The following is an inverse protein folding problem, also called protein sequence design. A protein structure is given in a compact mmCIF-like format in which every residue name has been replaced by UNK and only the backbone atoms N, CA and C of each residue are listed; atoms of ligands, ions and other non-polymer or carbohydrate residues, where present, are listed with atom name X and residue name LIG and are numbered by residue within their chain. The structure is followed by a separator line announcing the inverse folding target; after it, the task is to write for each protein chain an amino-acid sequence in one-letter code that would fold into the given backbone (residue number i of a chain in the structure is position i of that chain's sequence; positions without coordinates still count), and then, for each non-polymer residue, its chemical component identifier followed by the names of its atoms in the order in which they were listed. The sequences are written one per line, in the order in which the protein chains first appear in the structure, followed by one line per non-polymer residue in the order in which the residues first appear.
data_IF_430139504489
#
_entry.id   IF_430139504489
#
_cell.length_a   1.000
_cell.length_b   1.000
_cell.length_c   1.000
_cell.angle_alpha   90.00
_cell.angle_beta   90.00
_cell.angle_gamma   90.00
#
_symmetry.space_group_name_H-M   'P 1'
#
loop_
_entity.id
_entity.type
_entity.pdbx_description
1 polymer ?
#
# COMPACT_ATOMS: atom_id res chain seq x y z
N UNK A 1 -20.39 -35.56 10.99
CA UNK A 1 -20.87 -34.36 11.14
C UNK A 1 -19.49 -34.06 9.93
N UNK A 2 -20.25 -33.61 8.96
CA UNK A 2 -19.29 -33.56 7.66
C UNK A 2 -19.08 -31.65 7.65
N UNK A 3 -17.35 -31.33 7.67
CA UNK A 3 -17.54 -29.55 7.98
C UNK A 3 -16.80 -29.22 6.26
N UNK A 4 -17.79 -28.28 5.57
CA UNK A 4 -17.02 -27.85 4.45
C UNK A 4 -15.96 -26.84 4.39
N UNK A 5 -14.65 -27.08 4.01
CA UNK A 5 -13.80 -25.24 3.79
C UNK A 5 -13.71 -25.13 2.30
N UNK A 6 -14.07 -23.78 1.91
CA UNK A 6 -13.69 -23.01 1.12
C UNK A 6 -13.15 -22.06 0.25
N UNK A 7 -12.29 -22.70 -0.36
CA UNK A 7 -10.64 -21.79 -0.25
C UNK A 7 -10.69 -21.48 -1.71
N UNK A 8 -10.50 -19.68 -1.85
CA UNK A 8 -10.55 -19.35 -3.37
C UNK A 8 -8.73 -18.45 -3.15
N UNK A 9 -8.28 -18.96 -4.39
CA UNK A 9 -6.96 -18.76 -4.86
C UNK A 9 -6.72 -18.41 -5.90
N UNK A 10 -5.67 -17.46 -6.33
CA UNK A 10 -5.62 -17.28 -8.35
C UNK A 10 -4.13 -17.87 -8.52
N UNK A 11 -4.39 -18.92 -9.05
CA UNK A 11 -3.40 -19.71 -9.50
C UNK A 11 -3.06 -19.90 -10.81
N UNK A 12 -1.62 -20.13 -11.64
CA UNK A 12 -2.00 -20.21 -13.36
C UNK A 12 -1.15 -21.82 -13.20
N UNK A 13 -1.16 -22.58 -11.55
CA UNK A 13 -0.98 -24.25 -12.12
C UNK A 13 -2.02 -24.93 -12.05
N UNK A 14 -2.09 -25.91 -12.73
CA UNK A 14 -2.76 -27.08 -12.92
C UNK A 14 -3.90 -27.73 -12.04
N UNK A 15 -4.86 -27.50 -11.80
CA UNK A 15 -5.59 -28.30 -10.97
C UNK A 15 -5.37 -29.51 -10.62
N UNK A 16 -4.72 -30.14 -10.92
CA UNK A 16 -4.36 -31.89 -10.49
C UNK A 16 -3.27 -31.17 -9.56
N UNK A 17 -2.02 -30.42 -10.15
CA UNK A 17 -1.07 -30.56 -9.43
C UNK A 17 -1.21 -29.26 -8.39
N UNK A 18 -2.37 -28.90 -8.15
CA UNK A 18 -2.62 -28.09 -6.66
C UNK A 18 -3.47 -28.85 -5.84
N UNK A 19 -4.40 -30.42 -6.72
CA UNK A 19 -4.77 -31.09 -6.07
C UNK A 19 -3.17 -31.98 -4.99
N UNK A 20 -2.36 -32.74 -6.09
CA UNK A 20 -1.55 -33.16 -5.57
C UNK A 20 -0.45 -32.81 -4.47
N UNK A 21 -0.07 -31.46 -4.34
CA UNK A 21 0.69 -30.54 -3.36
C UNK A 21 0.31 -30.65 -1.86
N UNK A 22 -1.42 -29.97 -1.94
CA UNK A 22 -2.25 -30.07 -1.28
C UNK A 22 -2.20 -31.39 -0.23
N UNK A 23 -2.35 -32.79 -0.95
CA UNK A 23 -2.28 -33.39 -0.58
C UNK A 23 -1.15 -34.07 -0.13
N UNK A 24 0.08 -33.86 -0.80
CA UNK A 24 1.32 -34.08 -0.52
C UNK A 24 1.99 -33.30 1.35
N UNK A 25 1.32 -32.42 1.10
CA UNK A 25 2.37 -31.49 2.10
C UNK A 25 0.94 -31.33 3.55
N UNK A 26 0.16 -31.90 3.31
CA UNK A 26 -0.92 -31.91 4.23
C UNK A 26 -1.34 -32.88 4.90
N UNK A 27 -1.17 -34.27 4.24
CA UNK A 27 -1.71 -35.60 4.43
C UNK A 27 -0.73 -36.32 5.92
N UNK A 28 0.93 -35.21 5.76
CA UNK A 28 1.71 -35.74 6.69
C UNK A 28 1.08 -35.10 8.13
N UNK A 29 0.84 -34.05 8.36
CA UNK A 29 0.44 -32.75 9.11
C UNK A 29 -0.60 -32.40 9.57
N UNK A 30 -1.82 -33.14 8.82
CA UNK A 30 -3.19 -33.25 9.16
C UNK A 30 -3.55 -33.24 10.79
N UNK A 31 -3.09 -34.28 11.41
CA UNK A 31 -3.14 -34.55 12.69
C UNK A 31 -2.67 -33.29 13.50
N UNK A 32 -1.65 -32.17 13.64
CA UNK A 32 -1.27 -31.23 14.17
C UNK A 32 -2.32 -29.75 13.81
N UNK A 33 -2.85 -29.69 12.63
CA UNK A 33 -2.91 -28.10 12.47
C UNK A 33 -5.02 -28.97 12.34
N UNK A 34 -5.52 -30.10 12.55
CA UNK A 34 -6.88 -30.59 12.67
C UNK A 34 -7.60 -30.71 13.85
N UNK A 35 -6.06 -31.16 14.97
CA UNK A 35 -6.03 -31.73 15.84
C UNK A 35 -6.72 -33.01 15.86
N UNK A 36 -7.13 -33.99 16.72
CA UNK A 36 -7.59 -35.90 17.13
C UNK A 36 -8.72 -35.57 16.48
N UNK A 37 -9.92 -34.94 16.60
CA UNK A 37 -11.76 -34.83 16.12
C UNK A 37 -11.39 -34.76 14.66
N UNK A 38 -10.39 -34.39 13.71
CA UNK A 38 -11.15 -33.85 12.12
C UNK A 38 -10.20 -34.66 11.40
N UNK A 39 -10.85 -34.99 10.07
CA UNK A 39 -10.09 -36.40 9.15
C UNK A 39 -10.57 -35.04 7.89
N UNK A 40 -9.37 -35.37 6.64
CA UNK A 40 -9.73 -34.83 5.46
C UNK A 40 -10.41 -35.81 4.73
N UNK A 41 -11.69 -35.80 4.54
CA UNK A 41 -12.82 -36.88 3.87
C UNK A 41 -12.74 -36.64 2.49
N UNK A 42 -12.63 -35.72 1.40
CA UNK A 42 -12.51 -35.37 0.61
C UNK A 42 -11.73 -34.16 0.30
N UNK A 43 -11.46 -33.90 -1.24
CA UNK A 43 -11.06 -32.48 -1.82
C UNK A 43 -11.13 -32.17 -3.37
N UNK A 44 -11.90 -31.24 -3.54
CA UNK A 44 -11.98 -30.75 -5.00
C UNK A 44 -11.47 -29.44 -5.64
N UNK A 45 -11.29 -29.41 -6.60
CA UNK A 45 -10.53 -28.49 -6.83
C UNK A 45 -10.80 -28.29 -8.43
N UNK A 46 -11.47 -27.00 -8.74
CA UNK A 46 -12.85 -26.49 -9.88
C UNK A 46 -12.11 -25.22 -10.28
N UNK A 47 -11.25 -25.46 -11.64
CA UNK A 47 -10.73 -24.89 -12.43
C UNK A 47 -12.22 -24.22 -13.09
N UNK A 48 -11.90 -22.45 -13.85
CA UNK A 48 -12.78 -22.42 -14.69
C UNK A 48 -12.76 -23.06 -16.00
N UNK A 49 -13.73 -23.31 -16.52
CA UNK A 49 -13.88 -23.76 -17.73
C UNK A 49 -12.71 -23.39 -19.28
N UNK A 50 -12.35 -24.30 -19.42
CA UNK A 50 -11.31 -24.75 -20.73
C UNK A 50 -11.16 -23.50 -21.73
N UNK A 51 -10.35 -22.03 -21.77
CA UNK A 51 -10.42 -21.76 -22.78
C UNK A 51 -9.40 -22.08 -23.83
N UNK A 52 -9.59 -22.35 -24.68
CA UNK A 52 -8.33 -22.68 -25.66
C UNK A 52 -6.90 -21.76 -25.35
N UNK A 53 -5.89 -22.01 -25.19
CA UNK A 53 -4.45 -21.77 -25.57
C UNK A 53 -4.76 -20.42 -26.22
N UNK A 54 -4.89 -19.18 -25.94
CA UNK A 54 -4.44 -17.53 -26.43
C UNK A 54 -2.74 -18.01 -26.06
N UNK A 55 -2.23 -18.20 -27.32
CA UNK A 55 -0.25 -17.86 -26.90
C UNK A 55 -0.31 -16.56 -26.21
N UNK A 56 -0.44 -16.06 -25.04
CA UNK A 56 -0.07 -14.91 -24.27
C UNK A 56 1.54 -15.14 -24.60
N UNK A 57 2.30 -13.48 -25.09
CA UNK A 57 3.75 -13.45 -25.43
C UNK A 57 3.99 -14.28 -24.28
N UNK A 58 5.21 -14.93 -24.53
CA UNK A 58 6.48 -15.14 -23.46
C UNK A 58 7.12 -14.03 -23.11
N UNK A 59 6.47 -13.36 -21.97
CA UNK A 59 7.07 -12.04 -21.59
C UNK A 59 8.02 -13.04 -20.77
N UNK A 60 9.70 -12.86 -21.41
CA UNK A 60 10.74 -13.29 -20.85
C UNK A 60 10.55 -13.18 -18.75
N UNK A 61 11.38 -14.06 -18.01
CA UNK A 61 11.32 -14.14 -16.45
C UNK A 61 12.18 -12.97 -16.30
N UNK A 62 11.13 -11.56 -16.03
CA UNK A 62 11.81 -10.36 -15.38
C UNK A 62 12.00 -10.41 -13.84
N UNK A 63 13.13 -9.71 -13.07
CA UNK A 63 13.37 -9.93 -12.08
C UNK A 63 11.96 -8.86 -11.07
N UNK A 64 11.70 -9.72 -10.25
CA UNK A 64 10.73 -9.14 -9.41
C UNK A 64 11.26 -8.23 -8.12
N UNK A 65 10.92 -6.63 -7.92
CA UNK A 65 11.09 -5.48 -7.20
C UNK A 65 10.20 -5.32 -6.13
N UNK A 66 10.87 -5.14 -5.02
CA UNK A 66 9.85 -5.11 -3.88
C UNK A 66 10.53 -3.76 -3.07
N UNK A 67 9.83 -2.57 -2.71
CA UNK A 67 10.23 -1.37 -1.71
C UNK A 67 10.31 -2.19 -0.19
N UNK A 68 11.27 -2.35 0.24
CA UNK A 68 11.51 -2.37 1.55
C UNK A 68 12.03 -1.43 2.87
N UNK A 69 10.68 -0.40 3.20
CA UNK A 69 10.75 0.74 4.04
C UNK A 69 10.50 0.15 5.07
N UNK A 70 11.71 0.76 6.01
CA UNK A 70 11.59 0.84 7.92
C UNK A 70 12.75 2.27 8.22
N UNK A 71 12.05 2.46 9.86
CA UNK A 71 13.15 3.25 10.32
C UNK A 71 13.80 2.61 11.64
N UNK A 72 15.18 2.94 10.93
CA UNK A 72 16.81 3.14 12.36
C UNK A 72 15.91 3.97 12.99
N UNK A 73 16.10 3.49 14.53
CA UNK A 73 16.09 4.59 15.78
C UNK A 73 17.19 4.72 16.33
N UNK A 74 18.18 3.70 15.89
CA UNK A 74 20.16 4.23 16.35
C UNK A 74 20.61 5.02 15.87
N UNK A 75 19.77 5.25 14.18
CA UNK A 75 20.93 6.11 13.26
C UNK A 75 19.87 7.75 13.40
N UNK A 76 20.89 8.77 13.98
CA UNK A 76 19.98 10.51 13.70
C UNK A 76 20.26 10.57 12.40
N UNK A 77 18.86 10.97 12.02
CA UNK A 77 19.18 12.02 10.40
C UNK A 77 19.95 13.41 10.96
N UNK A 78 20.64 13.69 9.36
CA UNK A 78 21.39 14.65 10.00
C UNK A 78 21.71 14.73 7.94
N UNK A 79 22.27 15.93 8.20
CA UNK A 79 22.17 16.80 6.70
C UNK A 79 23.58 15.59 6.42
N UNK A 80 24.47 14.99 6.87
CA UNK A 80 25.39 14.43 6.24
C UNK A 80 25.09 12.86 5.47
N UNK A 81 23.79 12.20 6.49
CA UNK A 81 23.51 11.29 6.45
C UNK A 81 22.05 11.31 5.30
N UNK A 82 21.42 12.58 4.85
CA UNK A 82 20.78 13.52 3.68
C UNK A 82 21.21 13.64 2.37
N UNK A 83 22.61 13.37 1.98
CA UNK A 83 23.28 13.75 1.23
C UNK A 83 23.77 12.71 0.41
N UNK A 84 23.61 12.00 -0.64
CA UNK A 84 24.37 10.85 -0.97
C UNK A 84 25.66 11.10 -1.59
N UNK A 85 26.29 11.80 -1.63
CA UNK A 85 27.97 12.27 -1.82
C UNK A 85 28.77 12.07 -0.42
N UNK A 86 28.34 12.38 0.82
CA UNK A 86 29.12 12.65 1.89
C UNK A 86 29.89 10.82 2.49
N UNK A 87 30.39 11.08 3.54
CA UNK A 87 31.12 9.74 3.77
C UNK A 87 29.88 8.62 4.81
N UNK A 88 29.19 9.97 5.11
CA UNK A 88 28.53 9.35 6.34
C UNK A 88 27.30 8.28 5.84
N UNK A 89 26.96 9.28 4.64
CA UNK A 89 25.25 8.42 3.53
C UNK A 89 26.54 6.94 3.04
N UNK A 90 27.67 7.08 2.47
CA UNK A 90 27.75 6.05 1.86
C UNK A 90 28.34 4.77 2.82
N UNK A 91 28.62 5.47 4.14
CA UNK A 91 28.98 4.66 4.91
C UNK A 91 27.78 3.25 5.72
N UNK A 92 26.80 4.26 5.57
CA UNK A 92 25.55 3.72 6.74
C UNK A 92 24.75 2.99 5.17
N UNK A 93 25.03 3.40 4.14
CA UNK A 93 24.30 2.89 3.01
C UNK A 93 25.13 1.50 2.64
N UNK A 94 26.02 1.64 2.76
CA UNK A 94 26.92 0.09 2.66
C UNK A 94 26.77 -1.06 3.47
N UNK A 95 26.84 -0.15 4.93
CA UNK A 95 26.37 -0.91 6.29
C UNK A 95 24.94 -1.94 6.36
N UNK A 96 23.71 -0.83 6.17
CA UNK A 96 22.94 -1.37 6.20
C UNK A 96 22.18 -2.31 4.67
N UNK A 97 22.95 -1.83 3.46
CA UNK A 97 22.52 -3.05 2.59
C UNK A 97 23.41 -4.09 2.63
N UNK A 98 24.60 -4.26 3.27
CA UNK A 98 25.00 -5.48 3.91
C UNK A 98 24.11 -6.42 4.21
N UNK A 99 23.86 -5.42 6.06
CA UNK A 99 23.24 -6.41 6.85
C UNK A 99 21.65 -7.36 6.12
N UNK A 100 21.01 -5.80 5.11
CA UNK A 100 19.86 -6.54 4.30
C UNK A 100 20.19 -7.71 3.67
N UNK A 101 20.88 -7.84 2.82
CA UNK A 101 21.71 -8.81 1.75
C UNK A 101 22.38 -9.86 2.35
N UNK A 102 23.07 -9.75 4.24
CA UNK A 102 22.82 -11.06 4.84
C UNK A 102 21.84 -11.62 5.53
N UNK A 103 21.07 -10.88 5.86
CA UNK A 103 19.85 -11.42 6.43
C UNK A 103 18.52 -12.69 5.28
N UNK A 104 18.43 -11.94 4.15
CA UNK A 104 18.11 -12.58 2.83
C UNK A 104 18.75 -13.37 2.25
N UNK A 105 20.04 -13.42 2.62
CA UNK A 105 20.83 -14.82 1.47
C UNK A 105 20.69 -15.87 3.03
N UNK A 106 20.37 -15.84 4.45
CA UNK A 106 20.26 -16.46 5.30
C UNK A 106 19.08 -17.19 5.67
N UNK A 107 17.72 -16.49 4.67
CA UNK A 107 16.27 -16.63 4.86
C UNK A 107 15.83 -17.72 4.07
N UNK A 108 14.88 -18.42 4.18
CA UNK A 108 13.74 -19.22 3.51
C UNK A 108 13.61 -18.66 1.98
N UNK A 109 13.52 -17.61 1.86
CA UNK A 109 13.45 -17.16 0.53
C UNK A 109 14.35 -16.83 -0.80
N UNK A 110 15.79 -17.48 -0.01
CA UNK A 110 17.23 -17.09 -0.38
C UNK A 110 17.03 -17.82 -1.43
N UNK A 111 16.96 -18.77 -2.17
CA UNK A 111 16.97 -19.49 -3.14
C UNK A 111 16.69 -18.35 -4.57
N UNK A 112 15.35 -17.66 -3.96
CA UNK A 112 14.70 -16.44 -5.26
C UNK A 112 15.01 -14.94 -4.92
N UNK A 113 16.22 -14.92 -3.69
CA UNK A 113 16.82 -13.55 -3.37
C UNK A 113 18.15 -12.86 -4.14
N UNK A 114 18.09 -12.08 -5.20
CA UNK A 114 19.30 -11.14 -5.78
C UNK A 114 20.00 -10.53 -5.58
N UNK A 115 19.18 -9.57 -4.35
CA UNK A 115 19.85 -8.13 -3.57
C UNK A 115 18.89 -7.13 -3.38
N UNK A 116 19.61 -6.60 -2.15
CA UNK A 116 18.67 -5.74 -2.11
C UNK A 116 19.36 -4.21 -1.93
N UNK A 117 19.15 -3.00 -2.62
CA UNK A 117 20.04 -1.70 -2.58
C UNK A 117 19.22 -0.77 -1.28
N UNK A 118 19.92 0.44 -0.99
CA UNK A 118 19.48 1.16 -0.26
C UNK A 118 19.34 2.38 -1.44
N UNK A 119 18.34 3.00 -1.70
CA UNK A 119 17.36 3.96 -2.12
C UNK A 119 17.99 5.12 -1.69
N UNK A 120 17.10 5.59 -0.54
CA UNK A 120 17.56 6.60 0.26
C UNK A 120 17.59 6.52 1.88
N UNK A 121 18.19 7.54 2.18
CA UNK A 121 17.44 8.08 4.12
C UNK A 121 16.75 9.09 3.88
N UNK A 122 15.58 9.08 5.01
CA UNK A 122 14.65 10.07 4.87
C UNK A 122 14.45 10.41 6.07
N UNK A 123 14.02 11.77 6.25
CA UNK A 123 14.02 12.18 7.89
C UNK A 123 12.19 11.41 8.17
N UNK A 124 12.10 11.12 9.58
CA UNK A 124 11.46 10.66 10.23
C UNK A 124 10.27 11.81 10.93
N UNK A 125 8.65 12.11 10.79
CA UNK A 125 8.11 13.26 11.24
C UNK A 125 8.44 12.85 12.94
N UNK A 126 8.21 14.26 13.92
CA UNK A 126 8.50 13.85 15.26
C UNK A 126 9.57 13.47 15.47
N UNK A 127 10.59 13.11 15.05
CA UNK A 127 11.83 12.51 15.64
C UNK A 127 12.95 12.61 14.80
N UNK A 128 14.13 12.48 15.31
CA UNK A 128 15.49 12.63 14.52
C UNK A 128 16.19 10.63 13.96
N UNK A 129 14.73 10.14 14.27
CA UNK A 129 15.07 8.24 13.26
C UNK A 129 15.84 9.03 12.25
N UNK A 130 16.39 7.85 11.43
CA UNK A 130 16.64 7.75 10.13
C UNK A 130 15.75 6.39 9.19
N UNK A 131 14.57 7.17 8.67
CA UNK A 131 13.74 6.49 7.37
C UNK A 131 14.80 5.74 6.48
N UNK A 132 14.58 4.42 5.92
CA UNK A 132 15.24 3.86 5.05
C UNK A 132 14.33 3.48 4.15
N UNK A 133 14.53 3.53 2.64
CA UNK A 133 14.12 3.02 1.79
C UNK A 133 14.93 2.08 1.08
N UNK A 134 14.52 1.15 0.45
CA UNK A 134 15.24 0.01 0.22
C UNK A 134 14.43 -0.63 -1.25
N UNK A 135 15.47 -0.97 -2.02
CA UNK A 135 14.54 -2.16 -3.01
C UNK A 135 15.37 -3.28 -3.39
N UNK A 136 14.60 -4.60 -2.52
CA UNK A 136 15.17 -5.71 -2.61
C UNK A 136 14.57 -6.63 -4.36
N UNK A 137 15.68 -7.29 -4.79
CA UNK A 137 15.22 -7.93 -6.14
C UNK A 137 15.16 -9.33 -6.01
N UNK A 138 14.40 -9.94 -6.59
CA UNK A 138 13.60 -11.28 -6.40
C UNK A 138 14.35 -12.35 -7.85
N UNK A 139 14.26 -13.20 -8.37
CA UNK A 139 14.26 -13.81 -9.86
C UNK A 139 13.20 -14.37 -9.74
N UNK A 140 12.57 -14.31 -10.96
CA UNK A 140 11.38 -14.90 -10.92
C UNK A 140 11.03 -16.73 -11.35
N UNK A 141 12.39 -17.03 -11.82
CA UNK A 141 12.48 -18.73 -10.85
C UNK A 141 11.85 -19.30 -9.92
N UNK A 142 11.74 -18.26 -8.99
CA UNK A 142 11.04 -19.33 -7.60
C UNK A 142 9.79 -18.80 -7.98
N UNK A 143 8.90 -19.45 -7.66
CA UNK A 143 7.47 -19.30 -7.51
C UNK A 143 6.95 -17.43 -6.74
N UNK A 144 6.29 -17.44 -8.00
CA UNK A 144 5.61 -15.70 -7.49
C UNK A 144 5.87 -15.61 -5.44
N UNK A 145 7.30 -14.50 -5.47
CA UNK A 145 7.23 -14.19 -3.99
C UNK A 145 6.18 -12.75 -3.90
N UNK A 146 5.33 -13.48 -2.87
CA UNK A 146 4.24 -12.64 -2.22
C UNK A 146 4.71 -11.59 -1.17
N UNK A 147 4.50 -10.18 -1.37
CA UNK A 147 4.98 -8.97 -0.35
C UNK A 147 4.66 -9.57 0.72
N UNK A 148 3.87 -10.37 1.07
CA UNK A 148 3.30 -10.85 2.46
C UNK A 148 4.26 -11.51 3.55
N UNK A 149 4.89 -13.08 2.50
CA UNK A 149 6.33 -13.48 2.57
C UNK A 149 7.56 -13.03 2.93
N UNK A 150 7.95 -12.02 1.95
CA UNK A 150 8.67 -10.81 2.39
C UNK A 150 9.07 -10.62 3.35
N UNK A 151 7.65 -9.65 4.01
CA UNK A 151 7.01 -8.68 5.40
C UNK A 151 7.38 -9.97 6.36
N UNK A 152 6.96 -11.18 6.51
CA UNK A 152 6.80 -12.11 7.18
C UNK A 152 8.40 -12.48 7.38
N UNK A 153 8.90 -12.66 6.72
CA UNK A 153 10.38 -13.32 6.78
C UNK A 153 11.23 -12.35 7.17
N UNK A 154 11.30 -11.29 6.58
CA UNK A 154 12.31 -10.07 7.59
C UNK A 154 11.73 -10.21 9.04
N UNK A 155 10.41 -10.23 9.30
CA UNK A 155 9.95 -9.73 10.96
C UNK A 155 10.70 -11.05 11.73
N UNK A 156 11.12 -12.03 10.79
CA UNK A 156 11.30 -13.24 11.57
C UNK A 156 12.16 -13.16 12.11
N UNK A 157 13.44 -12.58 11.10
CA UNK A 157 14.78 -12.95 10.98
C UNK A 157 15.36 -11.18 11.81
N UNK A 158 14.74 -10.40 11.82
CA UNK A 158 14.66 -9.17 12.85
C UNK A 158 14.32 -9.36 14.08
N UNK A 159 14.38 -10.47 14.83
CA UNK A 159 13.31 -9.81 16.01
C UNK A 159 12.00 -9.48 16.06
N UNK A 160 11.30 -9.83 15.57
CA UNK A 160 10.07 -9.10 15.02
C UNK A 160 10.07 -7.72 14.96
N UNK A 161 10.80 -7.26 13.62
CA UNK A 161 11.09 -5.88 12.98
C UNK A 161 12.03 -5.12 14.26
N UNK A 162 12.27 -5.32 14.87
CA UNK A 162 13.02 -4.48 16.27
C UNK A 162 14.68 -4.34 16.09
N UNK A 163 15.63 -5.55 14.96
CA UNK A 163 16.88 -5.56 14.76
C UNK A 163 16.89 -6.59 13.99
N UNK A 164 17.75 -4.91 13.24
CA UNK A 164 18.77 -5.98 11.85
C UNK A 164 19.83 -5.50 12.54
N UNK A 165 20.85 -7.00 12.90
CA UNK A 165 21.92 -6.61 13.22
C UNK A 165 22.32 -5.65 14.47
N UNK A 166 23.04 -4.81 14.19
CA UNK A 166 23.85 -3.53 14.90
C UNK A 166 22.47 -2.13 14.81
N UNK A 167 21.53 -2.64 13.71
CA UNK A 167 20.79 -1.51 13.62
C UNK A 167 19.23 -1.99 14.65
N UNK A 168 18.87 -0.89 15.17
CA UNK A 168 17.37 -1.23 16.08
C UNK A 168 16.73 -0.74 15.22
N UNK A 169 15.46 -1.37 14.96
CA UNK A 169 14.52 -0.91 14.09
C UNK A 169 12.97 -0.74 14.75
N UNK A 170 11.95 0.38 14.24
CA UNK A 170 10.83 0.26 14.73
C UNK A 170 9.63 -0.50 13.78
N UNK A 171 9.27 -1.58 14.66
CA UNK A 171 8.86 -2.45 14.25
C UNK A 171 7.71 -1.96 13.02
N UNK A 172 7.18 -0.78 13.78
CA UNK A 172 5.71 -0.28 13.14
C UNK A 172 5.49 0.07 12.02
N UNK A 173 7.18 0.44 11.51
CA UNK A 173 7.80 1.41 10.19
C UNK A 173 7.76 0.41 9.36
N UNK A 174 7.78 -0.61 9.45
CA UNK A 174 8.10 -1.89 8.16
C UNK A 174 7.13 -2.04 7.28
N UNK A 175 7.57 -1.53 6.16
CA UNK A 175 6.37 -2.21 4.68
C UNK A 175 7.33 -2.75 4.06
N UNK A 176 6.21 -3.30 2.68
CA UNK A 176 7.01 -4.17 1.94
C UNK A 176 5.90 -3.82 0.65
N UNK A 177 6.40 -2.96 -0.39
CA UNK A 177 5.35 -2.42 -1.35
C UNK A 177 4.00 -1.84 -0.64
N UNK A 178 4.20 -1.15 0.29
CA UNK A 178 3.09 -0.37 1.52
C UNK A 178 2.63 -1.31 1.90
N UNK A 179 2.57 -2.45 1.69
CA UNK A 179 1.44 -3.69 2.81
C UNK A 179 2.35 -3.54 4.09
N UNK A 180 1.89 -3.61 5.26
CA UNK A 180 2.03 -3.54 6.85
C UNK A 180 0.56 -4.22 7.32
N UNK A 181 0.42 -5.42 8.08
CA UNK A 181 -0.60 -6.27 8.66
C UNK A 181 -1.47 -4.95 9.85
N UNK A 182 -0.97 -3.77 10.13
CA UNK A 182 -1.65 -3.17 11.17
C UNK A 182 -1.83 -1.38 10.36
N UNK A 183 -1.74 -1.70 8.83
CA UNK A 183 -2.50 -0.47 7.71
C UNK A 183 -3.72 -1.45 7.33
N UNK A 184 -4.56 -0.99 7.95
CA UNK A 184 -5.92 -1.49 7.70
C UNK A 184 -5.85 -0.94 5.69
N UNK A 185 -5.98 -1.42 4.73
CA UNK A 185 -6.13 -1.31 3.38
C UNK A 185 -6.80 -0.19 3.15
N UNK A 186 -6.64 0.86 3.39
CA UNK A 186 -7.17 2.10 3.03
C UNK A 186 -6.13 2.51 1.85
N UNK A 187 -7.11 1.87 0.76
CA UNK A 187 -6.32 1.59 -1.10
C UNK A 187 -7.06 3.59 -0.65
N UNK A 188 -5.79 4.70 -0.80
CA UNK A 188 -5.90 5.84 -0.91
C UNK A 188 -7.63 6.83 -0.55
N UNK A 189 -7.21 6.86 0.71
CA UNK A 189 -7.92 8.31 1.01
C UNK A 189 -7.03 9.98 0.60
N UNK A 190 -6.49 9.66 -0.73
CA UNK A 190 -6.76 10.97 -1.67
C UNK A 190 -7.77 11.94 -1.46
N UNK A 191 -7.24 12.56 -0.05
CA UNK A 191 -8.41 13.81 0.10
C UNK A 191 -8.52 15.10 -1.49
N UNK A 192 -9.15 14.37 -2.42
CA UNK A 192 -9.20 14.69 -3.59
C UNK A 192 -10.88 14.24 -3.64
N UNK A 193 -11.34 15.67 -2.84
CA UNK A 193 -12.80 15.64 -3.55
C UNK A 193 -12.97 14.85 -4.69
N UNK A 194 -13.74 13.87 -5.30
CA UNK A 194 -14.29 13.72 -6.53
C UNK A 194 -15.14 14.61 -7.39
N UNK A 195 -14.38 14.69 -8.22
CA UNK A 195 -14.93 15.76 -9.62
C UNK A 195 -16.23 16.39 -9.63
N UNK A 196 -16.96 15.53 -9.20
CA UNK A 196 -18.70 15.87 -8.96
C UNK A 196 -18.59 16.50 -8.11
N UNK A 197 -18.06 16.70 -6.60
CA UNK A 197 -17.97 17.53 -5.50
C UNK A 197 -17.37 18.63 -5.94
N UNK A 198 -16.07 18.52 -6.66
CA UNK A 198 -16.20 20.02 -6.95
C UNK A 198 -16.59 20.93 -7.91
N UNK A 199 -17.67 20.21 -8.88
CA UNK A 199 -18.75 20.87 -9.44
C UNK A 199 -19.64 21.13 -9.24
N UNK A 200 -20.54 20.86 -7.68
CA UNK A 200 -21.31 20.88 -6.51
C UNK A 200 -21.26 22.22 -6.03
N UNK A 201 -19.92 22.30 -5.14
CA UNK A 201 -19.25 23.59 -4.53
C UNK A 201 -19.40 24.56 -5.58
N UNK A 202 -19.12 24.75 -6.84
CA UNK A 202 -18.91 25.81 -7.99
C UNK A 202 -20.31 25.89 -7.87
N UNK A 203 -21.40 24.93 -8.60
CA UNK A 203 -22.40 25.27 -8.58
C UNK A 203 -23.36 26.09 -7.38
N UNK A 204 -23.20 25.80 -6.11
CA UNK A 204 -23.67 26.24 -5.00
C UNK A 204 -23.35 27.41 -4.93
N UNK A 205 -21.84 28.03 -5.38
CA UNK A 205 -21.47 29.53 -5.40
C UNK A 205 -21.65 30.18 -6.30
N UNK A 206 -22.25 29.83 -7.31
CA UNK A 206 -22.98 30.07 -8.34
C UNK A 206 -24.57 30.62 -8.34
N UNK A 207 -24.83 29.60 -7.66
CA UNK A 207 -26.54 30.22 -7.35
C UNK A 207 -27.12 30.94 -6.21
N UNK A 208 -25.97 31.04 -4.97
CA UNK A 208 -25.90 32.02 -4.44
C UNK A 208 -25.36 33.38 -4.82
N UNK A 209 -24.38 33.18 -5.95
CA UNK A 209 -24.30 34.25 -6.67
C UNK A 209 -25.37 35.08 -7.40
N UNK A 210 -25.95 34.53 -8.10
CA UNK A 210 -27.31 35.02 -8.76
C UNK A 210 -28.21 34.96 -8.10
N UNK A 211 -28.90 34.67 -6.75
CA UNK A 211 -29.59 35.01 -5.97
C UNK A 211 -29.06 36.46 -5.65
N UNK A 212 -27.85 37.01 -4.82
CA UNK A 212 -27.27 38.02 -4.29
C UNK A 212 -27.36 39.03 -5.49
N UNK A 213 -27.52 38.89 -6.64
CA UNK A 213 -27.39 39.78 -7.85
C UNK A 213 -29.20 40.01 -8.37
N UNK A 214 -29.97 39.29 -8.19
CA UNK A 214 -31.30 39.33 -8.16
C UNK A 214 -31.74 40.09 -7.09
N UNK A 215 -31.22 39.66 -5.88
CA UNK A 215 -31.49 40.72 -4.84
C UNK A 215 -31.09 41.99 -4.95
N UNK A 216 -30.14 41.88 -5.45
CA UNK A 216 -29.55 43.51 -5.37
C UNK A 216 -30.43 43.80 -6.57
N UNK A 217 -30.94 43.48 -7.84
CA UNK A 217 -31.95 44.24 -8.64
C UNK A 217 -33.17 44.28 -7.90
N UNK A 218 -33.54 43.59 -7.28
CA UNK A 218 -34.84 43.96 -6.70
C UNK A 218 -34.74 45.42 -5.63
N UNK A 219 -33.95 45.00 -4.83
CA UNK A 219 -33.74 46.37 -4.11
C UNK A 219 -33.56 47.95 -4.82
N UNK A 220 -32.73 47.56 -5.78
CA UNK A 220 -32.62 49.15 -6.97
C UNK A 220 -34.20 49.18 -7.27
N UNK A 221 -35.06 48.11 -8.03
CA UNK A 221 -36.05 48.31 -8.81
C UNK A 221 -36.87 48.83 -7.01
N UNK A 222 -37.19 48.62 -6.01
CA UNK A 222 -37.89 49.08 -4.87
C UNK A 222 -37.23 50.33 -4.61
N UNK A 223 -36.13 50.73 -4.28
CA UNK A 223 -35.36 51.88 -4.40
C UNK A 223 -36.04 52.95 -5.28
N UNK A 224 -35.79 52.30 -6.80
CA UNK A 224 -36.50 53.84 -7.43
C UNK A 224 -38.00 53.73 -7.54
N UNK A 225 -38.66 52.67 -7.54
CA UNK A 225 -40.62 52.63 -7.24
C UNK A 225 -40.60 53.65 -6.10
N UNK A 226 -39.88 53.26 -4.79
CA UNK A 226 -39.70 54.37 -3.54
C UNK A 226 -39.28 56.05 -3.99
N UNK A 227 -38.50 55.68 -4.90
CA UNK A 227 -37.77 57.25 -5.35
C UNK A 227 -38.85 57.76 -6.37
N UNK A 228 -39.53 57.18 -7.21
CA UNK A 228 -40.72 57.45 -8.00
C UNK A 228 -41.47 58.13 -7.52
N UNK A 229 -42.77 57.15 -6.11
CA UNK A 229 -42.99 57.63 -5.65
C UNK A 229 -42.96 58.66 -4.66
N UNK A 230 -42.11 58.83 -3.70
CA UNK A 230 -41.51 60.21 -3.44
C UNK A 230 -42.23 61.15 -4.56
N UNK A 231 -41.27 61.71 -5.54
CA UNK A 231 -41.54 62.55 -6.16
C UNK A 231 -42.67 62.76 -6.97
N UNK A 232 -43.59 61.58 -7.23
CA UNK A 232 -44.46 62.18 -7.48
C UNK A 232 -45.61 62.99 -5.91
N UNK A 233 -45.49 62.34 -4.92
CA UNK A 233 -46.06 62.53 -3.89
C UNK A 233 -46.10 64.08 -3.49
N UNK A 234 -44.15 64.50 -3.82
CA UNK A 234 -43.63 65.78 -3.71
C UNK A 234 -44.78 66.53 -4.75
N UNK A 235 -45.00 66.44 -6.13
CA UNK A 235 -45.25 66.89 -7.02
C UNK A 235 -46.92 66.86 -6.62
N UNK A 236 -47.53 66.48 -6.00
CA UNK A 236 -48.82 66.28 -5.37
C UNK A 236 -49.17 67.25 -4.41
N UNK A 237 -48.07 67.24 -3.58
CA UNK A 237 -48.29 68.38 -2.57
C UNK A 237 -47.61 69.61 -2.33
N UNK A 238 -47.64 70.10 -3.57
CA UNK A 238 -47.06 71.43 -4.38
C UNK A 238 -48.53 71.69 -5.09
#
# INVERSE_FOLDING_TARGET
MLVTVKALFSSNVDPSVVKKVFLDKTLNISSHWLGATYQLADLHVTGPPAYLPTEKPTSSPSPEHFQLNFTVTNLLYSQDIAQPGTTEHQRNKRSIENALNQLFRNSSIKSSFSGCQVLAFRSVPHSNHTGVDSLCTFSPLARRLDRVAIYLEFLRLTKNGTQLQNFTLDRNSVLVDGYSPNRNDVLTENSDLPFWAIILICLAGLLVLITCLVCCFLVSKEACLSFYYWVIRVLYLL
#
